data_IF_124525832988
#
_entry.id   IF_124525832988
#
_cell.length_a   1.000
_cell.length_b   1.000
_cell.length_c   1.000
_cell.angle_alpha   90.00
_cell.angle_beta   90.00
_cell.angle_gamma   90.00
#
_symmetry.space_group_name_H-M   'P 1'
#
loop_
_entity.id
_entity.type
_entity.pdbx_description
1 polymer ?
#
# COMPACT_ATOMS: atom_id res chain seq x y z
N UNK A 1 85.96 32.62 13.49
CA UNK A 1 85.42 31.44 12.60
C UNK A 1 84.00 31.87 12.59
N UNK A 2 83.61 31.43 11.60
CA UNK A 2 82.31 31.61 11.01
C UNK A 2 81.64 30.45 11.55
N UNK A 3 80.48 30.12 11.50
CA UNK A 3 79.88 28.94 11.49
C UNK A 3 77.90 29.01 11.29
N UNK A 4 77.41 28.81 10.06
CA UNK A 4 76.00 29.17 9.52
C UNK A 4 74.98 28.22 9.24
N UNK A 5 74.42 28.00 10.18
CA UNK A 5 73.29 27.54 10.19
C UNK A 5 72.47 27.89 9.46
N UNK A 6 71.17 27.63 8.56
CA UNK A 6 70.54 28.40 8.03
C UNK A 6 69.44 28.08 8.75
N UNK A 7 68.56 28.63 9.93
CA UNK A 7 67.35 28.13 10.55
C UNK A 7 66.58 28.76 9.22
N UNK A 8 65.65 27.45 8.55
CA UNK A 8 64.55 27.40 7.89
C UNK A 8 63.42 26.86 8.30
N UNK A 9 63.21 29.06 8.67
CA UNK A 9 61.89 29.30 9.28
C UNK A 9 60.82 28.99 8.24
N UNK A 10 60.34 27.97 8.40
CA UNK A 10 58.99 27.47 7.61
C UNK A 10 58.28 28.42 8.22
N UNK A 11 57.67 29.28 7.63
CA UNK A 11 56.85 30.62 7.40
C UNK A 11 55.54 29.80 7.56
N UNK A 12 54.84 29.75 8.46
CA UNK A 12 53.59 29.72 8.50
C UNK A 12 52.77 30.88 8.15
N UNK A 13 52.13 30.68 6.98
CA UNK A 13 51.78 31.59 6.08
C UNK A 13 49.87 31.49 6.75
N UNK A 14 49.91 32.45 7.75
CA UNK A 14 48.76 33.04 8.33
C UNK A 14 47.08 31.96 7.67
N UNK A 15 47.02 31.33 8.85
CA UNK A 15 45.18 31.06 9.34
C UNK A 15 45.03 32.19 9.29
N UNK A 16 44.31 33.09 8.00
CA UNK A 16 44.00 34.29 8.44
C UNK A 16 42.46 34.58 8.66
N UNK A 17 41.75 35.27 8.98
CA UNK A 17 40.49 35.83 9.15
C UNK A 17 39.58 35.36 7.91
N UNK A 18 39.55 35.73 6.86
CA UNK A 18 39.09 35.08 5.86
C UNK A 18 38.92 33.48 5.96
N UNK A 19 39.85 32.96 6.17
CA UNK A 19 39.97 31.61 5.90
C UNK A 19 38.53 31.09 7.36
N UNK A 20 38.82 31.83 8.37
CA UNK A 20 37.79 31.05 9.51
C UNK A 20 36.35 31.67 8.88
N UNK A 21 36.07 32.48 8.23
CA UNK A 21 35.05 32.77 8.02
C UNK A 21 34.82 31.41 6.47
N UNK A 22 35.55 31.77 5.79
CA UNK A 22 34.99 30.79 4.11
C UNK A 22 34.93 29.28 5.29
N UNK A 23 35.22 28.99 6.49
CA UNK A 23 35.40 27.64 6.73
C UNK A 23 33.87 27.54 7.76
N UNK A 24 33.55 28.89 8.52
CA UNK A 24 32.22 28.49 8.79
C UNK A 24 31.22 28.75 7.73
N UNK A 25 31.30 29.73 6.43
CA UNK A 25 30.56 29.55 5.05
C UNK A 25 30.20 27.82 4.97
N UNK A 26 31.47 27.35 5.04
CA UNK A 26 31.48 25.69 4.62
C UNK A 26 30.55 24.98 5.06
N UNK A 27 31.42 25.29 6.62
CA UNK A 27 30.41 24.07 7.78
C UNK A 27 28.76 24.41 6.97
N UNK A 28 28.72 26.18 7.51
CA UNK A 28 26.91 26.14 7.16
C UNK A 28 25.97 25.90 6.09
N UNK A 29 27.11 26.11 4.89
CA UNK A 29 25.92 24.81 3.62
C UNK A 29 26.23 23.33 3.81
N UNK A 30 27.05 22.76 4.64
CA UNK A 30 27.05 21.45 4.40
C UNK A 30 26.35 20.78 5.08
N UNK A 31 26.27 21.82 6.69
CA UNK A 31 24.70 21.81 7.56
C UNK A 31 23.89 21.94 6.85
N UNK A 32 23.23 22.86 6.77
CA UNK A 32 21.89 23.15 5.87
C UNK A 32 21.50 22.12 4.64
N UNK A 33 22.56 21.35 4.42
CA UNK A 33 22.55 20.37 3.25
C UNK A 33 22.13 19.28 4.14
N UNK A 34 22.93 19.24 5.06
CA UNK A 34 22.87 17.33 5.72
C UNK A 34 21.23 17.49 6.49
N UNK A 35 21.16 18.93 6.55
CA UNK A 35 19.73 19.41 7.16
C UNK A 35 18.40 18.67 6.13
N UNK A 36 18.59 19.41 5.18
CA UNK A 36 17.87 19.71 4.43
C UNK A 36 17.74 17.84 3.72
N UNK A 37 19.15 17.05 3.41
CA UNK A 37 18.70 15.66 3.55
C UNK A 37 17.71 14.99 4.38
N UNK A 38 17.85 15.09 5.66
CA UNK A 38 17.12 14.47 7.04
C UNK A 38 15.92 14.39 6.71
N UNK A 39 15.39 16.02 6.45
CA UNK A 39 14.06 15.67 6.71
C UNK A 39 13.61 15.47 5.42
N UNK A 40 14.50 15.16 4.22
CA UNK A 40 13.76 14.57 3.23
C UNK A 40 13.46 13.27 3.19
N UNK A 41 14.72 12.35 3.83
CA UNK A 41 14.34 10.82 4.41
C UNK A 41 13.52 10.81 5.13
N UNK A 42 13.09 11.73 6.26
CA UNK A 42 12.31 11.73 7.20
C UNK A 42 10.73 11.50 6.41
N UNK A 43 10.37 12.40 5.75
CA UNK A 43 9.49 12.63 4.94
C UNK A 43 8.71 10.94 4.21
N UNK A 44 10.16 10.63 3.32
CA UNK A 44 9.78 9.86 2.72
C UNK A 44 9.64 8.89 3.36
N UNK A 45 10.26 8.47 4.97
CA UNK A 45 9.77 7.29 5.32
C UNK A 45 8.20 7.08 6.03
N UNK A 46 7.42 8.46 6.18
CA UNK A 46 5.94 8.69 6.26
C UNK A 46 5.09 8.59 5.03
N UNK A 47 5.88 8.34 4.28
CA UNK A 47 5.34 8.41 3.16
C UNK A 47 5.25 6.20 2.69
N UNK A 48 6.26 5.68 2.89
CA UNK A 48 6.91 4.89 2.71
C UNK A 48 5.64 3.49 3.79
N UNK A 49 5.51 4.34 5.22
CA UNK A 49 4.43 3.58 5.82
C UNK A 49 2.97 3.78 5.42
N UNK A 50 2.23 4.92 5.07
CA UNK A 50 1.30 5.44 4.37
C UNK A 50 0.71 4.32 3.92
N UNK A 51 1.33 3.97 2.49
CA UNK A 51 1.64 3.03 1.22
C UNK A 51 1.98 1.30 2.11
N UNK A 52 2.21 0.94 2.59
CA UNK A 52 2.18 -0.18 3.16
C UNK A 52 1.20 -0.58 4.23
N UNK A 53 0.53 0.03 4.68
CA UNK A 53 -0.42 0.42 5.67
C UNK A 53 -1.73 0.07 4.55
N UNK A 54 -2.04 0.80 3.91
CA UNK A 54 -2.69 0.72 2.34
C UNK A 54 -3.05 -0.69 1.67
N UNK A 55 -1.22 -1.04 1.63
CA UNK A 55 -1.04 -2.56 1.11
C UNK A 55 -1.70 -3.71 1.53
N UNK A 56 -1.27 -3.54 2.96
CA UNK A 56 -2.25 -4.51 3.45
C UNK A 56 -3.11 -4.46 3.68
N UNK A 57 -3.74 -3.52 4.17
CA UNK A 57 -5.44 -3.51 3.83
C UNK A 57 -6.10 -3.59 3.15
N UNK A 58 -5.38 -3.59 1.47
CA UNK A 58 -6.02 -3.92 0.15
C UNK A 58 -6.11 -5.69 0.27
N UNK A 59 -4.79 -6.40 0.67
CA UNK A 59 -4.42 -7.61 0.61
C UNK A 59 -5.70 -8.18 1.39
N UNK A 60 -5.62 -7.60 2.85
CA UNK A 60 -6.85 -8.19 3.65
C UNK A 60 -8.23 -7.66 3.16
N UNK A 61 -8.47 -6.97 2.52
CA UNK A 61 -9.90 -7.08 1.62
C UNK A 61 -9.84 -7.99 1.28
N UNK A 62 -8.78 -8.12 -0.07
CA UNK A 62 -8.94 -9.16 -1.16
C UNK A 62 -9.41 -10.34 -0.59
N UNK A 63 -8.21 -11.09 0.65
CA UNK A 63 -8.81 -12.08 1.09
C UNK A 63 -10.37 -12.06 1.30
N UNK A 64 -10.55 -11.19 2.32
CA UNK A 64 -12.03 -11.36 3.12
C UNK A 64 -13.04 -11.05 1.50
N UNK A 65 -12.94 -10.77 0.60
CA UNK A 65 -13.84 -10.86 -0.56
C UNK A 65 -14.01 -12.16 -1.04
N UNK A 66 -12.49 -12.90 -1.27
CA UNK A 66 -12.85 -14.26 -1.82
C UNK A 66 -13.68 -15.17 -1.24
N UNK A 67 -14.23 -14.76 0.46
CA UNK A 67 -14.57 -15.50 0.81
C UNK A 67 -16.27 -15.03 0.96
N UNK A 68 -16.29 -14.21 0.21
CA UNK A 68 -18.18 -13.80 0.08
C UNK A 68 -18.67 -13.84 -1.15
N UNK A 69 -19.78 -14.71 -1.00
CA UNK A 69 -20.63 -15.41 -2.07
C UNK A 69 -21.29 -13.91 -2.77
N UNK A 70 -20.96 -13.42 -3.94
CA UNK A 70 -21.75 -12.09 -4.08
C UNK A 70 -22.92 -12.23 -4.81
N UNK A 71 -23.58 -13.82 -5.32
CA UNK A 71 -24.78 -14.17 -5.83
C UNK A 71 -25.92 -14.38 -4.09
N UNK A 72 -24.94 -14.41 -3.11
CA UNK A 72 -25.96 -14.40 -1.91
C UNK A 72 -25.89 -13.32 -0.88
N UNK A 73 -24.56 -12.46 -1.02
CA UNK A 73 -24.71 -10.65 -0.56
C UNK A 73 -23.75 -10.28 -1.58
N UNK A 74 -25.03 -9.80 -1.99
CA UNK A 74 -24.07 -9.06 -3.47
C UNK A 74 -23.65 -7.36 -2.49
N UNK A 75 -24.27 -6.68 -1.47
CA UNK A 75 -23.89 -5.77 -0.71
C UNK A 75 -23.53 -5.79 0.23
N UNK A 76 -23.02 -4.93 1.53
CA UNK A 76 -22.83 -5.36 2.37
C UNK A 76 -21.79 -4.56 2.81
N UNK A 77 -21.22 -4.80 4.88
CA UNK A 77 -20.21 -3.81 5.21
C UNK A 77 -19.34 -4.79 5.93
N UNK A 78 -17.87 -4.29 6.43
CA UNK A 78 -17.41 -5.21 7.02
C UNK A 78 -16.20 -4.27 7.53
N UNK A 79 -16.11 -4.25 9.17
CA UNK A 79 -15.28 -3.69 10.08
C UNK A 79 -13.76 -4.31 9.88
N UNK A 80 -12.53 -3.66 10.24
CA UNK A 80 -11.34 -3.90 10.04
C UNK A 80 -10.65 -3.20 11.59
N UNK A 81 -11.19 -2.64 12.27
CA UNK A 81 -10.74 -2.19 13.37
C UNK A 81 -10.60 -0.76 12.95
N UNK A 82 -9.18 -0.43 12.28
CA UNK A 82 -8.76 0.70 11.61
C UNK A 82 -9.62 1.67 10.68
N UNK A 83 -10.29 0.60 9.57
CA UNK A 83 -10.55 0.90 8.78
C UNK A 83 -12.17 -0.07 8.30
N UNK A 84 -13.24 0.59 7.71
CA UNK A 84 -14.06 0.19 7.01
C UNK A 84 -13.84 -0.57 5.35
N UNK A 85 -15.09 -1.24 5.08
CA UNK A 85 -15.25 -1.48 3.93
C UNK A 85 -16.52 -1.47 3.63
N UNK A 86 -16.97 -1.15 2.23
CA UNK A 86 -18.56 -1.30 2.23
C UNK A 86 -18.06 -1.95 0.42
N UNK A 87 -19.42 -2.77 0.08
CA UNK A 87 -19.16 -3.79 -1.45
C UNK A 87 -20.23 -3.52 -1.94
N UNK A 88 -20.52 -3.48 -3.35
CA UNK A 88 -21.96 -3.49 -4.01
C UNK A 88 -21.44 -4.41 -5.56
N UNK A 89 -22.28 -5.53 -5.68
CA UNK A 89 -22.13 -6.81 -6.65
C UNK A 89 -23.24 -6.57 -7.71
N UNK A 90 -22.78 -6.51 -8.94
CA UNK A 90 -23.37 -6.22 -9.76
C UNK A 90 -22.85 -8.02 -11.08
N UNK A 91 -24.22 -8.49 -11.30
CA UNK A 91 -24.15 -9.63 -12.42
C UNK A 91 -23.51 -9.56 -13.42
N UNK A 92 -21.98 -10.04 -14.07
CA UNK A 92 -21.71 -10.00 -15.17
C UNK A 92 -21.47 -10.96 -16.38
N UNK A 93 -23.34 -10.93 -16.45
CA UNK A 93 -23.72 -12.25 -17.52
C UNK A 93 -24.64 -13.06 -17.39
N UNK A 94 -24.97 -13.96 -18.09
CA UNK A 94 -25.93 -14.63 -17.80
C UNK A 94 -25.76 -16.41 -16.59
N UNK A 95 -26.04 -15.89 -15.39
CA UNK A 95 -26.46 -17.39 -14.10
C UNK A 95 -26.62 -18.35 -15.00
N UNK A 96 -25.94 -19.36 -14.89
CA UNK A 96 -25.69 -20.57 -15.78
C UNK A 96 -26.28 -21.87 -14.70
N UNK A 97 -26.92 -22.86 -14.76
CA UNK A 97 -27.21 -24.12 -14.45
C UNK A 97 -25.69 -24.76 -13.98
N UNK A 98 -25.13 -25.34 -13.28
CA UNK A 98 -23.95 -26.06 -13.29
C UNK A 98 -24.52 -27.74 -13.92
N UNK A 99 -23.45 -28.35 -14.61
CA UNK A 99 -24.36 -29.11 -15.49
C UNK A 99 -23.64 -30.73 -14.10
N UNK A 100 -24.33 -31.57 -14.24
CA UNK A 100 -24.57 -32.57 -12.76
C UNK A 100 -23.42 -33.77 -14.27
N UNK A 101 -22.29 -34.52 -13.27
CA UNK A 101 -21.50 -35.31 -14.42
C UNK A 101 -22.51 -36.58 -13.67
N UNK A 102 -22.59 -37.68 -14.44
CA UNK A 102 -22.49 -37.87 -16.02
C UNK A 102 -23.41 -37.16 -17.33
N UNK A 103 -24.66 -37.01 -16.43
CA UNK A 103 -25.79 -36.16 -17.26
C UNK A 103 -26.34 -35.77 -16.30
N UNK A 104 -27.44 -34.51 -17.17
CA UNK A 104 -28.29 -33.85 -16.24
C UNK A 104 -27.98 -32.55 -15.56
N UNK A 105 -29.22 -32.00 -15.07
CA UNK A 105 -29.25 -30.36 -14.08
C UNK A 105 -28.12 -30.51 -12.56
N UNK A 106 -27.20 -29.86 -12.79
CA UNK A 106 -26.63 -30.01 -11.62
C UNK A 106 -27.33 -28.96 -10.17
N UNK A 107 -27.08 -29.78 -8.82
CA UNK A 107 -27.23 -28.66 -7.73
C UNK A 107 -28.14 -27.04 -7.75
N UNK A 108 -27.03 -26.48 -8.07
CA UNK A 108 -26.30 -25.47 -7.89
C UNK A 108 -26.11 -24.70 -9.14
N UNK A 109 -26.69 -23.05 -9.04
CA UNK A 109 -26.44 -22.57 -10.63
C UNK A 109 -24.98 -21.05 -9.67
N UNK A 110 -24.36 -20.66 -10.58
CA UNK A 110 -23.43 -20.38 -10.52
C UNK A 110 -23.25 -18.80 -11.89
N UNK A 111 -23.09 -17.96 -11.19
CA UNK A 111 -22.70 -16.86 -11.98
C UNK A 111 -21.07 -15.74 -11.77
N UNK A 112 -20.80 -14.95 -12.71
CA UNK A 112 -19.54 -14.29 -12.52
C UNK A 112 -20.42 -12.99 -12.46
N UNK A 113 -19.88 -12.15 -11.08
CA UNK A 113 -19.88 -10.60 -10.31
C UNK A 113 -18.97 -9.66 -10.66
N UNK A 114 -19.44 -8.69 -11.46
CA UNK A 114 -18.43 -7.60 -10.63
C UNK A 114 -18.50 -6.83 -9.54
N UNK A 115 -17.54 -6.67 -8.53
CA UNK A 115 -17.73 -6.16 -7.36
C UNK A 115 -17.05 -5.48 -7.04
N UNK A 116 -17.35 -3.85 -6.75
CA UNK A 116 -16.99 -2.27 -6.21
C UNK A 116 -16.79 -2.81 -4.70
N UNK A 117 -15.56 -2.46 -4.18
CA UNK A 117 -15.09 -2.21 -3.04
C UNK A 117 -14.43 -0.97 -2.73
N UNK A 118 -15.07 0.06 -1.85
CA UNK A 118 -14.94 1.05 -1.06
C UNK A 118 -14.13 1.18 0.37
N UNK A 119 -12.98 1.18 0.55
CA UNK A 119 -12.11 1.41 1.89
C UNK A 119 -12.57 2.79 2.83
N UNK A 120 -12.52 2.65 3.51
CA UNK A 120 -12.42 4.44 4.77
C UNK A 120 -11.89 3.88 5.67
N UNK A 121 -11.38 5.05 6.31
CA UNK A 121 -10.61 5.13 7.49
C UNK A 121 -11.94 6.67 8.22
N UNK A 122 -11.58 6.78 9.42
CA UNK A 122 -11.78 8.29 9.90
C UNK A 122 -12.01 9.77 8.76
N UNK A 123 -10.18 9.40 8.55
CA UNK A 123 -9.75 10.76 8.58
C UNK A 123 -9.68 10.86 6.97
N UNK A 124 -10.13 9.77 5.94
CA UNK A 124 -10.17 9.79 4.57
C UNK A 124 -11.25 9.03 4.08
N UNK A 125 -12.49 9.21 3.66
CA UNK A 125 -13.75 8.94 3.73
C UNK A 125 -13.71 7.82 1.98
N UNK A 126 -12.52 7.81 1.11
CA UNK A 126 -11.99 7.40 -0.05
C UNK A 126 -10.73 7.10 0.16
N UNK A 127 -10.35 6.18 0.77
CA UNK A 127 -9.02 5.81 1.06
C UNK A 127 -8.90 4.84 0.04
N UNK A 128 -9.31 3.75 -0.70
CA UNK A 128 -9.12 3.28 -1.56
C UNK A 128 -10.36 2.59 -2.00
N UNK A 129 -10.50 2.27 -3.87
CA UNK A 129 -11.60 1.13 -4.74
C UNK A 129 -10.78 0.47 -4.88
N UNK A 130 -11.45 -0.79 -5.03
CA UNK A 130 -11.14 -1.83 -5.49
C UNK A 130 -12.31 -2.40 -6.58
N UNK A 131 -11.97 -3.11 -8.07
CA UNK A 131 -12.76 -4.01 -8.73
C UNK A 131 -12.46 -4.88 -8.49
N UNK A 132 -13.46 -6.24 -8.27
CA UNK A 132 -12.86 -7.36 -8.33
C UNK A 132 -13.84 -8.08 -9.36
N UNK A 133 -13.58 -9.22 -9.59
CA UNK A 133 -14.44 -10.42 -10.34
C UNK A 133 -14.48 -11.66 -10.14
N UNK A 134 -15.88 -12.04 -9.25
CA UNK A 134 -16.08 -13.08 -8.52
C UNK A 134 -17.19 -13.98 -8.83
N UNK A 135 -16.79 -15.20 -8.48
CA UNK A 135 -18.10 -15.96 -8.45
C UNK A 135 -18.82 -16.28 -7.63
N UNK A 136 -20.21 -16.41 -7.64
CA UNK A 136 -21.04 -16.55 -6.78
C UNK A 136 -21.43 -17.77 -7.40
N UNK A 137 -22.58 -18.29 -5.90
CA UNK A 137 -22.93 -19.53 -6.39
C UNK A 137 -24.34 -19.96 -5.38
N UNK A 138 -25.44 -20.88 -5.78
CA UNK A 138 -26.70 -20.74 -5.13
C UNK A 138 -27.38 -21.85 -5.61
N UNK A 139 -27.42 -23.00 -3.98
CA UNK A 139 -28.26 -24.37 -4.27
C UNK A 139 -29.41 -23.96 -4.28
N UNK A 140 -29.96 -24.18 -6.06
CA UNK A 140 -31.32 -24.01 -6.10
C UNK A 140 -32.25 -25.59 -6.22
N UNK A 141 -31.64 -26.85 -5.69
CA UNK A 141 -31.93 -28.11 -6.46
C UNK A 141 -32.06 -28.59 -4.84
N UNK A 142 -32.46 -29.55 -4.23
CA UNK A 142 -32.90 -30.50 -3.47
C UNK A 142 -32.28 -31.59 -4.40
N UNK A 143 -31.42 -32.59 -3.54
CA UNK A 143 -31.25 -34.20 -4.17
C UNK A 143 -32.52 -34.87 -2.96
N UNK A 144 -33.82 -34.98 -4.12
CA UNK A 144 -35.03 -35.73 -3.55
C UNK A 144 -34.20 -37.25 -4.03
N UNK A 145 -34.19 -38.16 -2.35
CA UNK A 145 -33.35 -39.09 -2.38
C UNK A 145 -34.14 -40.37 -3.45
N UNK A 146 -33.16 -40.85 -3.83
CA UNK A 146 -34.00 -42.52 -4.46
C UNK A 146 -32.53 -43.15 -4.07
N UNK A 147 -32.64 -43.74 -3.15
CA UNK A 147 -31.73 -45.25 -2.67
C UNK A 147 -32.61 -46.30 -3.14
#
# INVERSE_FOLDING_TARGET
MRNKYPDICRRQRGFTLLEAIVAFALIGTIGMTLFAWINTSIISLGKVQTINARNDAIANVVSYMQAVNPMQNPDGKAEFGAYRIEWKSRVSGPVADNRAYPSGIGLYQVGLYEVDVTGRTVEDPAWFTLHLKLAGFKKVRALNGIF
#
